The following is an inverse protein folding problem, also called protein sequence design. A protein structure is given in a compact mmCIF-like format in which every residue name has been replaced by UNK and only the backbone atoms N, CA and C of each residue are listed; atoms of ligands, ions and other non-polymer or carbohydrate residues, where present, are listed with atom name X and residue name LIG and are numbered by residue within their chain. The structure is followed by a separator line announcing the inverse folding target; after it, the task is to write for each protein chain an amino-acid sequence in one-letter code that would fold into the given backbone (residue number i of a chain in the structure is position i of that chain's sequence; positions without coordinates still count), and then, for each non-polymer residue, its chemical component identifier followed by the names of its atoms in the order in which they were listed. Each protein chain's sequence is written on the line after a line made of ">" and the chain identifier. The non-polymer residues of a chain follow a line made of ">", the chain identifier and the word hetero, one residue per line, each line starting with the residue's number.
data_IF_493648991398
#
_entry.id   IF_493648991398
#
_cell.length_a   1.000
_cell.length_b   1.000
_cell.length_c   1.000
_cell.angle_alpha   90.00
_cell.angle_beta   90.00
_cell.angle_gamma   90.00
#
_symmetry.space_group_name_H-M   'P 1'
#
loop_
_entity.id
_entity.type
_entity.pdbx_description
1 polymer ?
#
# COMPACT_ATOMS: atom_id res chain seq x y z
N UNK A 1 -4.15 9.46 17.67
CA UNK A 1 -5.27 8.85 17.00
C UNK A 1 -6.27 8.45 17.45
N UNK A 2 -7.55 8.94 17.25
CA UNK A 2 -8.79 8.63 18.02
C UNK A 2 -9.39 7.54 17.64
N UNK A 3 -10.13 6.66 18.19
CA UNK A 3 -10.85 5.55 17.64
C UNK A 3 -11.30 5.96 16.31
N UNK A 4 -12.30 6.74 16.24
CA UNK A 4 -12.62 6.92 14.83
C UNK A 4 -11.88 6.79 13.62
N UNK A 5 -10.73 7.72 13.87
CA UNK A 5 -9.72 8.12 13.28
C UNK A 5 -9.17 6.59 12.55
N UNK A 6 -9.07 6.18 13.92
CA UNK A 6 -8.53 4.78 13.37
C UNK A 6 -9.24 3.87 12.49
N UNK A 7 -10.39 4.07 13.11
CA UNK A 7 -11.71 2.59 12.17
C UNK A 7 -11.69 3.52 10.71
N UNK A 8 -11.52 4.53 10.11
CA UNK A 8 -11.25 5.63 8.77
C UNK A 8 -10.19 4.86 8.56
N UNK A 9 -9.15 4.89 9.28
CA UNK A 9 -7.71 4.63 8.67
C UNK A 9 -7.60 3.03 8.51
N UNK A 10 -7.91 2.35 9.02
CA UNK A 10 -8.59 0.83 8.70
C UNK A 10 -8.74 0.32 7.31
N UNK A 11 -10.54 1.16 6.99
CA UNK A 11 -11.30 1.14 6.24
C UNK A 11 -10.52 1.25 4.96
N UNK A 12 -9.91 2.80 5.05
CA UNK A 12 -9.36 3.15 3.83
C UNK A 12 -8.09 2.17 3.17
N UNK A 13 -7.36 1.67 4.30
CA UNK A 13 -6.02 1.01 3.89
C UNK A 13 -6.76 -0.76 3.36
N UNK A 14 -7.49 -1.02 4.48
CA UNK A 14 -8.10 -2.82 3.66
C UNK A 14 -8.68 -2.50 2.32
N UNK A 15 -9.55 -1.40 2.15
CA UNK A 15 -10.31 -1.41 0.52
C UNK A 15 -8.96 -0.86 -0.17
N UNK A 16 -8.37 0.27 0.12
CA UNK A 16 -7.53 0.32 -0.90
C UNK A 16 -6.56 -0.75 -1.62
N UNK A 17 -5.68 -1.74 -0.20
CA UNK A 17 -5.22 -3.10 -0.31
C UNK A 17 -5.87 -4.44 -1.33
N UNK A 18 -6.74 -4.31 -0.95
CA UNK A 18 -7.94 -5.46 -1.14
C UNK A 18 -8.22 -4.93 -3.03
N UNK A 19 -8.26 -3.45 -3.57
CA UNK A 19 -8.42 -3.15 -4.60
C UNK A 19 -7.48 -3.14 -5.23
N UNK A 20 -6.48 -3.24 -5.08
CA UNK A 20 -4.47 -3.10 -5.80
C UNK A 20 -4.56 -4.57 -5.77
N UNK A 21 -4.87 -5.95 -5.00
CA UNK A 21 -4.93 -6.86 -5.21
C UNK A 21 -5.72 -7.55 -6.46
N UNK A 22 -7.01 -7.27 -6.42
CA UNK A 22 -7.85 -7.58 -7.36
C UNK A 22 -6.90 -6.82 -9.22
N UNK A 23 -6.38 -5.69 -8.77
CA UNK A 23 -5.79 -4.88 -10.31
C UNK A 23 -4.45 -6.05 -9.96
N UNK A 24 -3.76 -6.40 -9.57
CA UNK A 24 -2.70 -7.22 -9.55
C UNK A 24 -3.13 -8.91 -9.88
N UNK A 25 -4.31 -8.95 -9.71
CA UNK A 25 -4.57 -10.39 -10.27
C UNK A 25 -4.51 -10.42 -11.59
N UNK A 26 -4.72 -9.40 -13.06
CA UNK A 26 -4.34 -9.47 -14.02
C UNK A 26 -2.81 -9.94 -14.44
N UNK A 27 -2.98 -10.99 -15.17
CA UNK A 27 -0.91 -11.31 -15.78
C UNK A 27 -0.49 -10.25 -16.21
N UNK A 28 -0.60 -9.14 -16.93
CA UNK A 28 0.00 -8.09 -17.45
C UNK A 28 2.09 -7.13 -16.83
N UNK A 29 2.55 -7.69 -17.55
CA UNK A 29 4.03 -7.45 -16.83
C UNK A 29 4.06 -5.50 -16.71
N UNK A 30 4.47 -5.58 -15.16
CA UNK A 30 4.39 -3.80 -14.82
C UNK A 30 3.03 -3.46 -14.42
N UNK A 31 1.98 -3.96 -14.96
CA UNK A 31 0.70 -3.39 -14.53
C UNK A 31 0.76 -3.44 -13.09
N UNK A 32 0.75 -4.66 -11.98
CA UNK A 32 0.70 -4.11 -10.76
C UNK A 32 1.09 -3.44 -9.81
N UNK A 33 3.00 -3.10 -10.42
CA UNK A 33 3.44 -2.29 -9.73
C UNK A 33 2.82 -0.51 -10.15
N UNK A 34 2.09 -0.54 -11.40
CA UNK A 34 1.64 0.52 -11.54
C UNK A 34 0.29 1.24 -11.12
N UNK A 35 -0.46 0.10 -10.63
CA UNK A 35 -1.72 -0.24 -9.40
C UNK A 35 -1.07 -0.14 -8.03
N UNK A 36 -0.46 -0.22 -7.59
CA UNK A 36 0.22 -0.14 -6.15
C UNK A 36 0.34 0.98 -5.92
N UNK A 37 1.46 1.41 -7.15
CA UNK A 37 1.52 3.30 -7.03
C UNK A 37 0.30 4.35 -7.32
N UNK A 38 -0.48 3.82 -7.80
CA UNK A 38 -1.57 5.28 -7.90
C UNK A 38 -2.65 4.67 -6.68
N UNK A 39 -2.65 3.47 -6.53
CA UNK A 39 -3.40 2.96 -5.08
C UNK A 39 -2.83 3.54 -4.21
N UNK A 40 -1.52 3.68 -3.68
CA UNK A 40 -1.12 3.89 -2.89
C UNK A 40 -1.02 5.86 -2.68
N UNK A 41 -0.67 5.93 -3.75
CA UNK A 41 -1.31 7.84 -3.59
C UNK A 41 -2.66 7.57 -3.39
N UNK A 42 -3.68 7.02 -3.86
CA UNK A 42 -5.16 7.85 -3.24
C UNK A 42 -5.29 7.20 -2.26
N UNK A 43 -4.60 6.29 -1.24
CA UNK A 43 -5.16 6.00 -0.25
C UNK A 43 -3.88 7.11 0.78
N UNK A 44 -2.88 7.62 0.24
CA UNK A 44 -2.63 8.68 1.02
C UNK A 44 -3.23 9.89 1.14
N UNK A 45 -4.20 9.96 -0.08
CA UNK A 45 -4.68 11.84 -0.37
C UNK A 45 -6.16 11.27 0.91
N UNK A 46 -6.33 9.71 0.96
CA UNK A 46 -7.99 9.30 2.12
C UNK A 46 -7.63 9.89 3.01
N UNK A 47 -6.25 9.33 3.34
CA UNK A 47 -5.85 8.98 5.36
C UNK A 47 -5.16 10.87 5.87
N UNK A 48 -4.93 11.43 4.70
CA UNK A 48 -4.52 12.99 4.63
C UNK A 48 -5.83 13.26 5.42
N UNK A 49 -6.47 13.63 4.83
CA UNK A 49 -8.15 13.95 4.95
C UNK A 49 -8.47 13.26 6.44
N UNK A 50 -8.32 11.91 6.53
CA UNK A 50 -8.94 11.43 8.08
C UNK A 50 -8.50 12.16 9.04
N UNK A 51 -7.07 13.09 9.05
CA UNK A 51 -6.38 13.68 9.99
C UNK A 51 -6.91 15.35 9.20
N UNK A 52 -7.51 15.83 8.70
CA UNK A 52 -7.99 16.91 8.43
C UNK A 52 -6.90 17.45 7.65
N UNK A 53 -6.27 17.27 7.04
CA UNK A 53 -4.99 17.38 6.25
C UNK A 53 -5.58 17.80 4.36
N UNK A 54 -4.85 18.42 3.60
CA UNK A 54 -5.28 18.50 2.76
C UNK A 54 -3.73 18.10 1.79
N UNK A 55 -3.56 17.63 0.56
CA UNK A 55 -2.33 17.11 -0.06
C UNK A 55 -2.31 17.24 -1.54
N UNK A 56 -1.77 18.15 -1.96
CA UNK A 56 -1.22 17.74 -3.13
C UNK A 56 -0.81 16.00 -3.93
N UNK A 57 -1.49 15.80 -5.10
CA UNK A 57 -1.03 14.52 -5.91
C UNK A 57 0.34 14.47 -5.62
N UNK A 58 1.00 15.26 -5.85
CA UNK A 58 2.72 15.29 -5.97
C UNK A 58 2.95 14.93 -4.85
N UNK A 59 2.88 15.86 -3.45
CA UNK A 59 3.31 14.97 -2.21
C UNK A 59 2.58 14.08 -2.14
N UNK A 60 1.44 13.34 -2.04
CA UNK A 60 0.90 12.19 -1.64
C UNK A 60 1.65 11.10 -2.99
N UNK A 61 1.89 11.07 -4.00
CA UNK A 61 2.82 10.08 -4.47
C UNK A 61 4.14 10.58 -3.49
N UNK A 62 4.97 11.37 -3.42
CA UNK A 62 6.31 11.70 -2.75
C UNK A 62 6.16 10.68 -1.27
N UNK A 63 4.84 10.79 -0.59
CA UNK A 63 4.89 10.33 0.62
C UNK A 63 4.41 8.36 0.32
N UNK A 64 3.21 8.56 -0.48
CA UNK A 64 3.18 6.58 -1.28
C UNK A 64 4.83 6.15 -1.65
N UNK A 65 5.64 6.71 -1.97
CA UNK A 65 7.15 6.26 -2.78
C UNK A 65 7.69 6.02 -1.23
N UNK A 66 8.09 6.85 -0.61
CA UNK A 66 8.55 6.96 1.12
C UNK A 66 8.04 5.64 1.94
N UNK A 67 6.42 5.91 1.77
CA UNK A 67 5.69 4.38 2.93
C UNK A 67 6.07 2.36 1.73
N UNK A 68 5.83 3.26 0.79
CA UNK A 68 6.49 1.38 -0.09
C UNK A 68 7.56 1.59 0.35
N UNK A 69 8.91 2.04 0.23
CA UNK A 69 10.10 2.06 0.15
C UNK A 69 10.57 1.64 1.84
N UNK A 70 9.86 2.13 2.81
CA UNK A 70 10.08 1.93 4.03
C UNK A 70 9.56 0.74 4.41
N UNK A 71 8.59 0.10 3.82
CA UNK A 71 7.95 -1.04 4.51
C UNK A 71 8.87 -2.12 3.45
N UNK A 72 9.25 -2.03 1.97
CA UNK A 72 10.10 -2.86 1.64
C UNK A 72 11.15 -3.04 2.30
N UNK A 73 12.36 -2.13 2.79
CA UNK A 73 13.24 -2.30 3.98
C UNK A 73 13.21 -3.23 5.03
N UNK A 74 12.15 -2.99 5.30
CA UNK A 74 11.27 -3.69 6.89
C UNK A 74 11.31 -5.13 6.80
N UNK A 75 10.76 -5.24 5.52
CA UNK A 75 10.08 -6.61 4.73
C UNK A 75 11.11 -7.41 4.28
N UNK A 76 11.98 -8.50 4.72
CA UNK A 76 12.78 -9.72 4.61
C UNK A 76 13.01 -9.51 2.75
N UNK A 77 13.51 -8.82 2.43
CA UNK A 77 13.54 -9.44 1.01
C UNK A 77 13.88 -10.03 0.38
N UNK A 78 14.46 -11.12 0.96
CA UNK A 78 14.68 -12.52 1.04
C UNK A 78 13.50 -13.67 0.92
N UNK A 79 12.11 -13.24 1.22
CA UNK A 79 11.39 -13.73 1.62
C UNK A 79 10.39 -13.45 0.12
N UNK A 80 10.49 -11.82 -0.03
CA UNK A 80 10.09 -11.90 -1.30
C UNK A 80 10.76 -12.29 -2.43
N UNK A 81 11.70 -12.44 -2.45
CA UNK A 81 12.41 -13.12 -3.89
C UNK A 81 12.67 -14.10 -3.80
N UNK A 82 12.42 -15.14 -2.54
CA UNK A 82 12.07 -16.66 -2.41
C UNK A 82 10.75 -17.45 -3.13
N UNK A 83 9.63 -16.29 -2.78
CA UNK A 83 8.39 -16.74 -3.65
C UNK A 83 8.34 -16.44 -4.44
N UNK A 84 8.66 -14.94 -5.37
CA UNK A 84 9.06 -14.22 -7.17
C UNK A 84 9.91 -15.68 -7.92
N UNK A 85 10.72 -16.13 -6.80
CA UNK A 85 11.97 -17.34 -7.67
C UNK A 85 10.99 -18.72 -7.43
N UNK A 86 10.26 -19.04 -6.86
CA UNK A 86 9.15 -20.47 -6.62
C UNK A 86 8.19 -20.31 -7.47
N UNK A 87 7.73 -19.49 -8.62
CA UNK A 87 6.75 -18.69 -9.41
C UNK A 87 6.89 -19.94 -10.19
N UNK A 88 6.29 -20.90 -10.19
CA UNK A 88 5.64 -22.28 -10.96
C UNK A 88 5.03 -21.47 -12.37
N UNK A 89 4.74 -21.71 -13.30
CA UNK A 89 3.32 -20.97 -14.24
C UNK A 89 2.60 -21.22 -13.70
N UNK A 90 1.65 -20.27 -13.14
CA UNK A 90 0.38 -20.27 -13.04
C UNK A 90 0.37 -20.02 -10.97
N UNK A 91 1.52 -20.08 -10.45
CA UNK A 91 1.21 -19.58 -9.05
C UNK A 91 1.00 -18.45 -9.06
N UNK A 92 2.05 -17.66 -9.64
CA UNK A 92 2.11 -16.09 -10.00
C UNK A 92 1.02 -15.26 -9.54
N UNK A 93 -0.38 -15.64 -9.83
CA UNK A 93 -1.52 -15.60 -10.01
C UNK A 93 -2.09 -15.28 -8.26
N UNK A 94 -1.37 -16.17 -7.88
CA UNK A 94 -2.09 -16.19 -5.94
C UNK A 94 -1.45 -15.64 -5.09
N UNK A 95 0.01 -15.21 -5.06
CA UNK A 95 1.23 -14.80 -4.79
C UNK A 95 1.69 -13.86 -4.54
N UNK A 96 1.22 -12.96 -6.14
CA UNK A 96 1.72 -10.95 -6.52
C UNK A 96 0.14 -10.33 -5.44
N UNK A 97 -1.03 -11.01 -5.92
CA UNK A 97 -2.07 -10.36 -4.89
C UNK A 97 -1.79 -10.52 -3.12
N UNK A 98 -1.35 -11.52 -2.95
CA UNK A 98 -1.19 -11.54 -1.71
C UNK A 98 0.05 -10.60 -0.72
N UNK A 99 1.08 -10.48 -1.98
CA UNK A 99 2.05 -9.95 -1.37
C UNK A 99 2.03 -7.97 -1.51
N UNK A 100 0.95 -8.03 -2.39
CA UNK A 100 0.27 -6.23 -2.50
C UNK A 100 -0.58 -6.17 -1.35
N UNK A 101 -1.39 -6.76 -1.26
CA UNK A 101 -1.89 -6.42 -0.13
C UNK A 101 -1.33 -6.68 1.57
N UNK A 102 0.15 -7.42 1.88
CA UNK A 102 0.44 -7.43 2.76
C UNK A 102 1.29 -6.31 2.86
N UNK A 103 1.71 -5.68 2.17
CA UNK A 103 2.66 -4.58 1.63
C UNK A 103 1.93 -3.49 1.82
N UNK A 104 0.39 -3.08 1.31
CA UNK A 104 -0.09 -1.83 1.55
C UNK A 104 -1.25 -1.63 2.15
N UNK A 105 -1.10 -2.83 3.02
CA UNK A 105 -1.62 -2.42 4.53
C UNK A 105 -0.69 -2.16 5.44
N UNK A 106 0.91 -2.60 5.40
CA UNK A 106 2.10 -2.37 5.91
C UNK A 106 2.09 -0.83 5.99
N UNK A 107 2.18 -0.66 4.39
CA UNK A 107 2.68 0.62 4.10
C UNK A 107 1.61 1.99 4.45
N UNK A 108 0.36 1.28 4.39
CA UNK A 108 -0.40 2.06 4.70
C UNK A 108 -0.41 2.66 5.86
N UNK A 109 -0.57 1.54 6.86
CA UNK A 109 -0.05 1.65 8.72
C UNK A 109 0.54 3.23 8.71
N UNK A 110 1.95 2.86 8.05
CA UNK A 110 3.39 3.76 8.27
C UNK A 110 2.61 4.53 7.67
N UNK A 111 2.36 4.84 6.73
CA UNK A 111 1.94 6.49 6.49
C UNK A 111 0.63 6.73 7.09
N UNK A 112 -0.88 6.54 7.95
CA UNK A 112 -1.27 6.71 8.33
C UNK A 112 -0.30 7.50 10.19
N UNK A 113 0.58 6.62 10.50
CA UNK A 113 0.66 6.87 12.04
C UNK A 113 1.92 8.23 11.58
N UNK A 114 2.86 8.57 10.50
CA UNK A 114 3.14 9.45 10.10
C UNK A 114 2.42 11.09 9.90
N UNK A 115 1.05 10.68 9.17
CA UNK A 115 0.23 11.48 8.94
C UNK A 115 -0.17 12.17 10.41
N UNK A 116 -0.66 11.37 11.33
CA UNK A 116 -1.22 10.93 12.85
C UNK A 116 -0.04 12.21 13.33
N UNK A 117 1.42 11.81 13.35
CA UNK A 117 1.97 12.51 13.73
C UNK A 117 2.37 14.18 13.04
N UNK A 118 1.74 14.28 11.93
CA UNK A 118 2.07 15.81 11.51
C UNK A 118 0.76 16.47 11.94
N UNK A 119 -0.45 15.81 12.10
CA UNK A 119 -1.76 16.68 11.86
C UNK A 119 -2.15 16.55 14.00
N UNK A 120 -1.38 15.81 14.74
CA UNK A 120 -1.95 15.81 15.62
C UNK A 120 -1.04 16.90 16.63
#
# INVERSE_FOLDING_TARGET
>A
MTPDQESKCHKIIHSHAIAAAAGNAIPVPGLGIATDMVTMTTMCTSLCAVFGGNMTEAAAKAMAIAAIKNTMLKQPIKTIAKELSKLIPGLGSVVAPTISVALLEAAGWTLAKELEQKFS
#
